data_IF_447081457808
#
_entry.id   IF_447081457808
#
_cell.length_a   1.000
_cell.length_b   1.000
_cell.length_c   1.000
_cell.angle_alpha   90.00
_cell.angle_beta   90.00
_cell.angle_gamma   90.00
#
_symmetry.space_group_name_H-M   'P 1'
#
loop_
_entity.id
_entity.type
_entity.pdbx_description
1 polymer ?
#
# COMPACT_ATOMS: atom_id res chain seq x y z
N UNK A 1 -3.65 -2.35 -2.89
CA UNK A 1 -2.87 -2.13 -1.51
C UNK A 1 -2.50 -3.08 -1.06
N UNK A 2 -3.55 -4.33 -0.73
CA UNK A 2 -2.84 -5.57 0.07
C UNK A 2 -2.21 -6.07 -1.10
N UNK A 3 -1.93 -6.17 -2.37
CA UNK A 3 -1.13 -7.43 -2.94
C UNK A 3 0.57 -7.33 -2.75
N UNK A 4 1.26 -5.48 -2.40
CA UNK A 4 1.97 -5.03 -2.82
C UNK A 4 2.53 -5.14 -0.85
N UNK A 5 1.98 -4.90 -0.05
CA UNK A 5 2.48 -4.92 1.46
C UNK A 5 0.95 -4.83 2.48
N UNK A 6 2.08 -5.62 3.53
CA UNK A 6 1.57 -5.87 4.78
C UNK A 6 1.47 -4.88 5.49
N UNK A 7 -0.25 -4.30 6.28
CA UNK A 7 0.10 -3.33 6.91
C UNK A 7 -0.13 -4.13 8.51
N UNK A 8 1.35 -4.16 8.99
CA UNK A 8 2.06 -4.76 10.06
C UNK A 8 1.17 -4.28 11.20
N UNK A 9 1.94 -2.83 11.55
CA UNK A 9 1.60 -1.74 11.89
C UNK A 9 -0.32 -1.69 12.26
N UNK A 10 -0.84 -1.92 11.53
CA UNK A 10 -2.22 -1.98 12.23
C UNK A 10 -2.98 -2.89 12.65
N UNK A 11 -2.23 -4.24 12.01
CA UNK A 11 -2.97 -5.91 12.77
C UNK A 11 -2.44 -5.32 14.36
N UNK A 12 -1.18 -5.18 14.13
CA UNK A 12 -0.67 -4.76 16.20
C UNK A 12 -1.25 -4.20 16.37
N UNK A 13 -1.35 -3.03 16.53
CA UNK A 13 -2.23 -1.94 17.08
C UNK A 13 -3.96 -2.93 17.41
N UNK A 14 -4.37 -3.31 16.48
CA UNK A 14 -5.73 -4.09 16.43
C UNK A 14 -5.67 -4.60 17.86
N UNK A 15 -4.80 -5.52 17.54
CA UNK A 15 -4.65 -6.79 18.56
C UNK A 15 -4.14 -6.33 19.73
N UNK A 16 -3.62 -5.28 20.01
CA UNK A 16 -3.61 -4.67 21.40
C UNK A 16 -3.85 -4.18 21.43
N UNK A 17 -5.04 -3.77 21.15
CA UNK A 17 -6.48 -2.96 21.63
C UNK A 17 -7.10 -3.54 22.23
N UNK A 18 -7.33 -4.86 21.49
CA UNK A 18 -8.37 -6.19 21.58
C UNK A 18 -7.45 -6.81 23.42
N UNK A 19 -6.69 -6.99 23.30
CA UNK A 19 -6.13 -7.93 24.72
C UNK A 19 -6.04 -6.78 25.80
N UNK A 20 -5.99 -5.01 25.63
CA UNK A 20 -6.39 -4.13 26.55
C UNK A 20 -7.98 -4.67 26.91
N UNK A 21 -8.75 -4.97 25.67
CA UNK A 21 -10.48 -4.81 26.03
C UNK A 21 -10.49 -6.48 26.70
N UNK A 22 -9.96 -7.39 26.81
CA UNK A 22 -9.74 -8.41 27.59
C UNK A 22 -9.66 -7.91 28.96
N UNK A 23 -8.44 -7.33 29.04
CA UNK A 23 -7.74 -7.30 30.61
C UNK A 23 -8.59 -6.41 31.58
N UNK A 24 -9.63 -5.35 30.36
CA UNK A 24 -10.58 -4.67 31.32
C UNK A 24 -12.38 -5.04 31.64
N UNK A 25 -12.32 -6.06 30.60
CA UNK A 25 -13.54 -6.79 31.13
C UNK A 25 -12.84 -7.80 32.19
N UNK A 26 -11.61 -8.21 32.65
CA UNK A 26 -11.21 -8.75 33.97
C UNK A 26 -11.74 -7.85 35.60
N UNK A 27 -11.63 -6.70 35.05
CA UNK A 27 -12.05 -5.99 35.94
C UNK A 27 -13.19 -5.32 36.57
N UNK A 28 -14.02 -5.81 35.11
CA UNK A 28 -16.02 -5.10 35.82
C UNK A 28 -16.27 -5.87 36.59
N UNK A 29 -17.31 -5.27 37.68
CA UNK A 29 -17.46 -5.97 39.06
C UNK A 29 -18.75 -6.40 39.15
N UNK A 30 -19.09 -5.93 37.54
CA UNK A 30 -20.85 -5.78 37.48
C UNK A 30 -21.18 -7.19 36.72
N UNK A 31 -20.52 -8.37 36.12
CA UNK A 31 -20.12 -9.32 35.27
C UNK A 31 -20.17 -10.76 36.31
N UNK A 32 -20.51 -11.69 36.03
CA UNK A 32 -20.59 -12.95 36.81
C UNK A 32 -19.57 -13.15 36.08
N UNK A 33 -18.51 -14.07 36.62
CA UNK A 33 -17.20 -14.69 36.18
C UNK A 33 -17.74 -15.55 35.03
N UNK A 34 -19.19 -16.39 34.94
CA UNK A 34 -19.11 -16.86 33.76
C UNK A 34 -19.47 -15.98 32.02
N UNK A 35 -19.92 -14.72 32.28
CA UNK A 35 -20.01 -13.88 31.29
C UNK A 35 -19.17 -13.05 31.09
N UNK A 36 -17.87 -12.81 31.78
CA UNK A 36 -16.50 -12.62 31.28
C UNK A 36 -15.88 -13.51 30.69
N UNK A 37 -16.01 -14.68 31.08
CA UNK A 37 -15.18 -15.59 30.54
C UNK A 37 -16.00 -15.95 29.27
N UNK A 38 -17.16 -16.14 28.62
CA UNK A 38 -17.86 -16.07 27.44
C UNK A 38 -16.96 -14.73 26.36
N UNK A 39 -16.94 -13.49 27.03
CA UNK A 39 -16.94 -12.17 26.66
C UNK A 39 -15.18 -12.30 26.03
N UNK A 40 -14.47 -12.89 26.57
CA UNK A 40 -13.06 -13.04 26.49
C UNK A 40 -12.75 -14.25 25.50
N UNK A 41 -13.60 -15.11 25.58
CA UNK A 41 -13.73 -15.97 24.59
C UNK A 41 -13.64 -15.63 23.02
N UNK A 42 -15.07 -14.78 23.00
CA UNK A 42 -15.34 -14.25 21.75
C UNK A 42 -14.19 -13.30 21.38
N UNK A 43 -13.50 -12.20 22.17
CA UNK A 43 -11.76 -11.58 21.41
C UNK A 43 -11.08 -12.65 21.83
N UNK A 44 -10.85 -13.41 21.89
CA UNK A 44 -9.71 -14.24 21.56
C UNK A 44 -9.86 -14.68 19.91
N UNK A 45 -11.19 -15.56 20.10
CA UNK A 45 -11.38 -15.49 18.53
C UNK A 45 -11.28 -14.67 17.31
N UNK A 46 -11.43 -13.21 17.94
CA UNK A 46 -11.39 -12.46 17.05
C UNK A 46 -9.62 -11.93 16.46
N UNK A 47 -9.01 -12.10 17.84
CA UNK A 47 -7.52 -12.15 18.19
C UNK A 47 -7.33 -12.80 16.71
N UNK A 48 -7.23 -14.43 16.94
CA UNK A 48 -6.89 -15.42 16.42
C UNK A 48 -7.04 -15.42 15.00
N UNK A 49 -8.44 -14.88 14.49
CA UNK A 49 -8.64 -14.96 13.14
C UNK A 49 -8.15 -13.11 12.56
N UNK A 50 -7.39 -12.28 13.56
CA UNK A 50 -6.40 -11.46 12.92
C UNK A 50 -5.02 -11.91 12.93
N UNK A 51 -4.76 -12.84 13.66
CA UNK A 51 -3.24 -13.57 13.50
C UNK A 51 -3.42 -14.45 12.25
N UNK A 52 -4.22 -14.96 11.64
CA UNK A 52 -4.60 -16.07 10.83
C UNK A 52 -4.36 -15.05 9.68
N UNK A 53 -5.40 -13.95 9.22
CA UNK A 53 -5.54 -12.80 8.25
C UNK A 53 -4.18 -12.49 7.96
N UNK A 54 -3.55 -12.13 9.14
CA UNK A 54 -2.15 -11.53 9.07
C UNK A 54 -0.93 -12.50 8.31
N UNK A 55 -0.88 -13.20 8.90
CA UNK A 55 -0.39 -14.36 8.35
C UNK A 55 -0.26 -15.13 6.44
N UNK A 56 -1.93 -15.13 6.34
CA UNK A 56 -1.93 -15.25 5.16
C UNK A 56 -2.02 -14.26 4.25
N UNK A 57 -2.19 -12.91 4.72
CA UNK A 57 -1.24 -11.78 4.00
C UNK A 57 0.03 -11.62 3.63
N UNK A 58 0.80 -12.24 5.41
CA UNK A 58 2.07 -12.03 4.19
C UNK A 58 2.83 -12.79 3.36
N UNK A 59 2.14 -14.19 3.42
CA UNK A 59 2.58 -15.31 2.35
C UNK A 59 2.09 -14.88 1.03
N UNK A 60 0.70 -14.14 1.36
CA UNK A 60 0.61 -13.96 -0.22
C UNK A 60 1.56 -12.81 -0.94
N UNK A 61 1.86 -11.66 0.02
CA UNK A 61 2.41 -10.49 -0.44
C UNK A 61 4.13 -11.15 -0.66
N UNK A 62 4.71 -12.04 -0.06
CA UNK A 62 5.78 -12.76 -0.63
C UNK A 62 5.59 -13.30 -1.68
N UNK A 63 4.32 -14.14 -2.40
CA UNK A 63 4.47 -14.79 -3.18
C UNK A 63 4.05 -13.83 -4.23
N UNK A 64 3.45 -12.52 -4.23
CA UNK A 64 3.45 -11.55 -5.49
C UNK A 64 4.40 -10.96 -5.69
N UNK A 65 5.78 -10.98 -4.52
CA UNK A 65 6.97 -10.09 -4.32
C UNK A 65 7.97 -11.28 -5.47
N UNK A 66 7.51 -12.56 -5.07
CA UNK A 66 8.76 -13.23 -6.17
C UNK A 66 8.27 -13.28 -7.04
N UNK A 67 6.77 -13.36 -7.49
CA UNK A 67 6.40 -13.66 -9.04
C UNK A 67 7.04 -12.14 -9.37
N UNK A 68 6.77 -10.65 -9.05
CA UNK A 68 7.28 -9.43 -9.72
C UNK A 68 8.78 -9.37 -9.57
N UNK A 69 9.29 -10.03 -8.64
CA UNK A 69 11.12 -10.34 -8.87
C UNK A 69 11.64 -11.19 -10.20
N UNK A 70 10.79 -11.68 -10.49
CA UNK A 70 11.14 -12.74 -11.95
C UNK A 70 10.60 -11.88 -13.24
N UNK A 71 9.49 -10.94 -12.84
CA UNK A 71 8.48 -10.25 -14.28
C UNK A 71 9.52 -8.94 -14.71
N UNK A 72 10.29 -8.06 -13.51
CA UNK A 72 10.71 -7.19 -13.77
C UNK A 72 11.89 -7.29 -14.79
N UNK A 73 12.72 -8.17 -15.26
CA UNK A 73 13.25 -8.31 -16.15
C UNK A 73 12.99 -8.32 -17.42
N UNK A 74 11.39 -8.50 -17.85
CA UNK A 74 10.14 -8.66 -18.65
C UNK A 74 9.84 -7.06 -19.19
N UNK A 75 9.80 -6.33 -18.09
CA UNK A 75 8.90 -5.04 -18.42
C UNK A 75 9.35 -3.75 -19.23
N UNK A 76 11.06 -3.65 -18.92
CA UNK A 76 11.38 -2.45 -19.72
C UNK A 76 12.84 -3.01 -20.87
N UNK A 77 12.18 -4.20 -21.67
CA UNK A 77 13.43 -4.50 -22.51
C UNK A 77 13.70 -4.22 -23.81
N UNK A 78 13.11 -2.97 -24.29
CA UNK A 78 12.89 -2.04 -25.83
C UNK A 78 14.35 -1.32 -25.33
N UNK A 79 15.23 -1.84 -25.57
CA UNK A 79 16.74 -1.55 -26.01
C UNK A 79 17.24 -0.30 -26.74
N UNK A 80 16.03 -0.08 -28.19
CA UNK A 80 16.16 1.00 -28.92
C UNK A 80 15.19 2.33 -27.92
N UNK A 81 14.07 2.05 -27.47
CA UNK A 81 13.72 2.92 -26.62
C UNK A 81 14.37 4.05 -25.73
N UNK A 82 14.54 5.41 -25.38
CA UNK A 82 15.13 5.85 -24.34
C UNK A 82 14.38 5.78 -23.04
N UNK A 83 14.80 5.39 -22.31
CA UNK A 83 15.10 5.10 -20.83
C UNK A 83 13.10 6.53 -20.19
N UNK A 84 13.67 7.70 -20.47
CA UNK A 84 12.74 8.33 -20.12
C UNK A 84 11.18 8.38 -21.16
N UNK A 85 11.45 7.77 -22.58
CA UNK A 85 9.88 7.99 -23.12
C UNK A 85 9.35 6.39 -22.80
N UNK A 86 9.85 5.70 -22.09
CA UNK A 86 8.83 4.66 -21.46
C UNK A 86 8.33 4.73 -20.44
N UNK A 87 9.04 5.89 -19.18
CA UNK A 87 8.71 6.35 -18.55
C UNK A 87 7.49 7.00 -18.64
N UNK A 88 7.66 8.03 -19.30
CA UNK A 88 6.50 9.04 -19.62
C UNK A 88 5.25 8.04 -20.22
N UNK A 89 5.39 7.39 -20.81
CA UNK A 89 4.44 6.20 -21.32
C UNK A 89 3.72 5.17 -20.39
N UNK A 90 4.33 5.11 -19.31
CA UNK A 90 4.63 4.53 -18.02
C UNK A 90 3.72 5.30 -17.31
N UNK A 91 3.74 6.42 -17.17
CA UNK A 91 3.36 7.47 -16.00
C UNK A 91 2.20 8.05 -16.77
N UNK A 92 1.70 8.04 -18.09
CA UNK A 92 0.57 8.71 -18.27
C UNK A 92 -0.24 7.80 -18.71
N UNK A 93 0.11 6.26 -19.58
CA UNK A 93 -1.02 5.48 -19.68
C UNK A 93 -0.98 4.87 -18.91
N UNK A 94 -0.51 4.38 -17.32
CA UNK A 94 -0.81 3.45 -16.34
C UNK A 94 -0.98 3.88 -14.84
N UNK A 95 -0.08 4.84 -14.58
CA UNK A 95 -0.40 5.54 -13.34
C UNK A 95 -1.10 6.75 -12.97
N UNK A 96 -1.05 7.69 -13.91
CA UNK A 96 -1.70 8.92 -13.82
C UNK A 96 -3.70 8.30 -14.09
N UNK A 97 -4.12 7.88 -14.87
CA UNK A 97 -5.18 7.48 -15.22
C UNK A 97 -5.86 6.41 -13.69
N UNK A 98 -4.87 5.59 -13.09
CA UNK A 98 -5.15 5.22 -11.82
C UNK A 98 -5.39 5.53 -10.90
N UNK A 99 -3.91 6.41 -10.72
CA UNK A 99 -4.17 7.37 -9.65
C UNK A 99 -5.40 8.36 -9.15
N UNK A 100 -6.37 8.65 -10.31
CA UNK A 100 -7.53 9.49 -9.98
C UNK A 100 -9.07 8.60 -10.12
N UNK A 101 -8.33 7.45 -9.82
CA UNK A 101 -9.80 6.34 -9.76
C UNK A 101 -10.46 6.48 -8.35
N UNK A 102 -9.34 6.45 -7.28
CA UNK A 102 -9.83 6.18 -6.13
C UNK A 102 -8.47 6.65 -5.15
N UNK A 103 -9.07 6.98 -3.91
CA UNK A 103 -7.53 7.41 -2.95
C UNK A 103 -6.50 5.59 -3.09
N UNK A 104 -7.41 4.77 -2.56
CA UNK A 104 -6.85 3.67 -2.57
C UNK A 104 -6.11 2.89 -3.49
N UNK A 105 -6.41 3.28 -4.68
CA UNK A 105 -5.79 3.20 -6.53
C UNK A 105 -4.55 4.08 -6.32
N UNK A 106 -4.51 5.59 -6.13
CA UNK A 106 -3.48 6.50 -5.88
C UNK A 106 -2.39 5.96 -4.77
N UNK A 107 -2.85 5.49 -3.79
CA UNK A 107 -1.47 4.92 -3.01
C UNK A 107 -0.94 3.38 -3.51
N UNK A 108 -1.84 2.68 -3.93
CA UNK A 108 -1.56 1.74 -4.41
C UNK A 108 -0.28 1.76 -5.87
N UNK A 109 -0.52 2.71 -6.49
CA UNK A 109 0.40 3.57 -7.74
C UNK A 109 1.59 4.05 -7.14
N UNK A 110 1.53 4.44 -5.88
CA UNK A 110 2.58 5.36 -5.05
C UNK A 110 3.79 4.03 -4.28
N UNK A 111 2.95 3.08 -4.06
CA UNK A 111 3.67 1.97 -3.69
C UNK A 111 4.09 1.22 -4.57
N UNK A 112 3.62 1.03 -5.42
CA UNK A 112 4.26 0.17 -6.72
C UNK A 112 5.43 0.90 -7.48
N UNK A 113 5.47 1.81 -7.77
CA UNK A 113 6.54 3.05 -7.96
C UNK A 113 7.82 2.55 -7.30
N UNK A 114 7.80 2.48 -5.95
CA UNK A 114 8.44 2.10 -4.92
C UNK A 114 8.82 0.54 -5.03
N UNK A 115 8.22 -0.25 -5.21
CA UNK A 115 8.19 -1.60 -5.60
C UNK A 115 9.16 -2.05 -6.58
N UNK A 116 8.80 -0.91 -7.91
CA UNK A 116 9.77 -1.48 -8.77
C UNK A 116 11.15 -0.65 -8.83
N UNK A 117 11.19 0.25 -8.00
CA UNK A 117 12.27 0.90 -7.43
C UNK A 117 13.18 -0.13 -6.82
N UNK A 118 12.58 -0.65 -5.44
CA UNK A 118 13.14 -1.55 -4.51
C UNK A 118 13.89 -3.24 -5.36
N UNK A 119 12.83 -3.14 -5.93
CA UNK A 119 13.09 -4.30 -7.10
C UNK A 119 14.36 -4.16 -8.30
N UNK A 120 14.93 -3.11 -8.03
CA UNK A 120 15.65 -2.70 -8.83
C UNK A 120 15.86 -3.03 -10.61
N UNK A 121 14.56 -2.90 -10.86
CA UNK A 121 14.10 -2.81 -11.77
C UNK A 121 15.02 -2.70 -13.63
N UNK A 122 15.41 -3.75 -14.31
CA UNK A 122 16.26 -3.07 -15.05
C UNK A 122 15.43 -2.39 -15.99
N UNK A 123 16.64 -1.15 -16.87
CA UNK A 123 15.88 -0.14 -17.27
C UNK A 123 15.39 0.77 -17.00
N UNK A 124 14.68 0.44 -15.65
CA UNK A 124 13.87 1.52 -15.22
C UNK A 124 14.65 3.12 -13.98
N UNK A 125 14.80 3.68 -14.36
CA UNK A 125 15.20 5.04 -13.51
C UNK A 125 14.38 5.61 -12.64
N UNK A 126 13.97 5.61 -11.06
CA UNK A 126 13.27 6.32 -10.73
C UNK A 126 13.62 7.62 -10.17
N UNK A 127 14.88 8.18 -10.61
CA UNK A 127 15.24 9.19 -11.34
C UNK A 127 14.51 10.26 -12.16
N UNK A 128 14.98 9.69 -13.54
CA UNK A 128 14.01 9.75 -14.32
C UNK A 128 12.40 10.20 -14.04
N UNK A 129 11.72 8.93 -13.54
CA UNK A 129 10.31 8.79 -12.86
C UNK A 129 10.15 10.13 -11.93
N UNK A 130 10.95 10.67 -11.25
CA UNK A 130 10.21 11.92 -10.33
C UNK A 130 10.71 13.28 -10.70
N UNK A 131 11.92 13.33 -12.07
CA UNK A 131 11.73 14.48 -12.44
C UNK A 131 10.97 14.72 -13.93
N UNK A 132 10.24 13.64 -14.21
CA UNK A 132 9.11 13.50 -15.33
C UNK A 132 7.51 13.49 -14.55
N UNK A 133 7.45 13.54 -13.37
CA UNK A 133 6.50 13.66 -12.67
C UNK A 133 6.30 15.11 -11.72
N UNK A 134 7.28 15.95 -10.89
CA UNK A 134 7.14 16.80 -10.58
C UNK A 134 6.70 17.87 -10.98
N UNK A 135 7.62 18.34 -11.95
CA UNK A 135 7.78 19.92 -12.57
C UNK A 135 6.18 19.98 -13.22
N UNK A 136 5.46 19.21 -13.62
CA UNK A 136 4.02 19.56 -14.38
C UNK A 136 2.55 19.46 -13.67
N UNK A 137 3.20 18.58 -12.13
CA UNK A 137 1.91 18.28 -12.03
C UNK A 137 0.73 19.69 -11.81
N UNK A 138 1.11 21.13 -12.42
CA UNK A 138 -0.37 21.93 -12.58
C UNK A 138 -1.18 21.77 -13.27
N UNK A 139 -0.18 21.10 -14.55
CA UNK A 139 -0.97 21.06 -16.00
C UNK A 139 -2.26 19.73 -15.45
N UNK A 140 -1.43 18.12 -14.97
CA UNK A 140 -2.23 17.89 -14.57
C UNK A 140 -3.17 17.90 -13.67
N UNK A 141 -2.91 18.76 -12.32
CA UNK A 141 -4.11 18.97 -11.48
C UNK A 141 -5.19 19.59 -12.17
N UNK A 142 -5.12 20.76 -13.01
CA UNK A 142 -6.01 21.81 -13.71
C UNK A 142 -7.27 21.01 -14.58
N UNK A 143 -6.26 19.72 -15.10
CA UNK A 143 -7.21 18.71 -15.74
C UNK A 143 -8.00 17.97 -14.72
N UNK A 144 -8.19 17.91 -13.69
CA UNK A 144 -8.69 17.12 -12.54
C UNK A 144 -9.82 17.69 -12.15
N UNK A 145 -11.28 17.18 -12.16
CA UNK A 145 -12.29 17.44 -11.49
C UNK A 145 -11.99 17.53 -10.00
N UNK A 146 -12.40 18.33 -8.60
CA UNK A 146 -11.75 18.13 -7.36
C UNK A 146 -11.83 16.51 -6.76
N UNK A 147 -12.70 15.51 -6.92
CA UNK A 147 -12.15 14.31 -6.27
C UNK A 147 -11.19 14.01 -6.88
N UNK A 148 -11.18 14.27 -8.15
CA UNK A 148 -9.54 13.67 -9.08
C UNK A 148 -8.27 14.09 -8.13
N UNK A 149 -8.50 15.65 -8.22
CA UNK A 149 -7.48 16.46 -7.62
C UNK A 149 -6.82 15.87 -5.98
N UNK A 150 -8.40 15.21 -5.37
CA UNK A 150 -7.90 14.79 -4.25
C UNK A 150 -6.87 13.39 -4.07
N UNK A 151 -7.89 12.48 -5.04
CA UNK A 151 -7.07 11.56 -4.99
C UNK A 151 -5.59 11.59 -5.69
N UNK A 152 -4.92 12.45 -6.81
CA UNK A 152 -3.96 12.60 -7.37
C UNK A 152 -2.81 13.55 -5.93
N UNK A 153 -3.49 14.19 -5.44
CA UNK A 153 -3.05 14.71 -3.73
C UNK A 153 -2.60 13.65 -3.26
N UNK A 154 -3.11 12.69 -2.43
CA UNK A 154 -2.90 11.35 -2.22
C UNK A 154 -1.50 10.76 -2.73
N UNK A 155 -1.70 10.88 -4.13
CA UNK A 155 -0.97 9.68 -4.39
C UNK A 155 0.55 10.45 -4.50
N UNK A 156 0.83 11.84 -4.40
CA UNK A 156 1.79 12.52 -4.55
C UNK A 156 2.68 12.59 -3.29
N UNK A 157 1.24 13.08 -1.85
CA UNK A 157 1.78 12.86 -1.20
C UNK A 157 2.45 11.46 -0.60
N UNK A 158 1.97 10.47 -0.77
CA UNK A 158 2.80 9.04 -0.45
C UNK A 158 4.14 8.70 -1.14
N UNK A 159 4.25 9.44 -2.62
CA UNK A 159 5.24 9.32 -3.24
C UNK A 159 5.94 10.17 -2.44
N UNK A 160 6.10 11.20 -2.19
CA UNK A 160 7.18 12.34 -1.40
C UNK A 160 7.61 11.69 0.15
N UNK A 161 6.18 10.60 0.74
CA UNK A 161 7.54 10.10 2.20
C UNK A 161 8.16 9.19 1.68
N UNK A 162 7.88 8.56 0.17
CA UNK A 162 9.06 7.61 0.20
C UNK A 162 10.24 7.94 -0.06
N UNK A 163 10.41 9.04 -1.37
CA UNK A 163 11.44 9.78 -1.05
C UNK A 163 12.27 10.59 -0.22
N UNK A 164 11.82 11.08 0.91
CA UNK A 164 12.03 11.60 1.64
C UNK A 164 12.38 10.63 2.85
N UNK A 165 12.60 9.42 2.96
CA UNK A 165 13.74 8.48 3.99
C UNK A 165 14.97 7.85 3.73
#
# INVERSE_FOLDING_TARGET
MSDLQVPEITYKRRIEELELEITQIAERKELTAAKKQKEKEKIHIIIDKFKEELFKQKEHVERVRARLDIEREHWFKNRNKIKAETITELLQLCIFPRSLLSEINALYCAHFIRVIHDLVTPNFSTIICYDRLFPDISYSLTSCSENEAICYERFLESLLETVMI
#
